data_IF_479285156240
#
_entry.id   IF_479285156240
#
_cell.length_a   1.000
_cell.length_b   1.000
_cell.length_c   1.000
_cell.angle_alpha   90.00
_cell.angle_beta   90.00
_cell.angle_gamma   90.00
#
_symmetry.space_group_name_H-M   'P 1'
#
loop_
_entity.id
_entity.type
_entity.pdbx_description
1 polymer ?
#
# COMPACT_ATOMS: atom_id res chain seq x y z
N UNK A 1 38.39 -2.08 0.33
CA UNK A 1 37.11 -1.60 -0.39
C UNK A 1 35.78 -1.88 0.01
N UNK A 2 35.04 -1.23 0.25
CA UNK A 2 33.40 -1.69 0.76
C UNK A 2 32.97 -2.09 -0.21
N UNK A 3 32.23 -2.35 -0.36
CA UNK A 3 31.35 -3.14 -2.00
C UNK A 3 30.06 -2.35 -1.05
N UNK A 4 29.77 -0.74 -1.69
CA UNK A 4 28.69 -0.52 -1.71
C UNK A 4 27.07 -1.45 -2.35
N UNK A 5 26.46 -1.97 -1.07
CA UNK A 5 25.19 -2.54 -1.43
C UNK A 5 24.16 -1.97 -2.57
N UNK A 6 24.48 -2.54 -3.47
CA UNK A 6 23.04 -1.58 -4.22
C UNK A 6 21.80 -1.80 -3.81
N UNK A 7 21.45 -0.46 -3.54
CA UNK A 7 19.76 -0.41 -3.12
C UNK A 7 19.58 -0.93 -4.64
N UNK A 8 18.12 -1.95 -4.65
CA UNK A 8 17.64 -2.21 -5.49
C UNK A 8 17.04 -0.91 -5.93
N UNK A 9 16.62 -0.84 -7.14
CA UNK A 9 16.33 0.10 -8.16
C UNK A 9 14.76 0.73 -7.65
N UNK A 10 14.50 2.13 -6.94
CA UNK A 10 13.34 2.32 -5.97
C UNK A 10 12.70 3.57 -6.79
N UNK A 11 11.69 3.85 -6.18
CA UNK A 11 10.81 5.35 -6.11
C UNK A 11 9.56 5.66 -5.65
N UNK A 12 10.31 6.26 -4.45
CA UNK A 12 9.63 6.11 -3.12
C UNK A 12 8.61 7.03 -3.58
N UNK A 13 8.65 8.51 -4.17
CA UNK A 13 7.74 9.25 -4.64
C UNK A 13 6.47 8.48 -5.55
N UNK A 14 6.98 7.51 -6.63
CA UNK A 14 5.69 7.24 -7.29
C UNK A 14 4.69 6.08 -6.76
N UNK A 15 5.48 5.80 -5.39
CA UNK A 15 4.51 4.86 -4.94
C UNK A 15 3.50 5.88 -3.91
N UNK A 16 4.28 6.67 -3.60
CA UNK A 16 2.85 8.11 -2.66
C UNK A 16 2.32 8.17 -4.05
N UNK A 17 2.23 8.79 -4.89
CA UNK A 17 1.84 9.46 -6.29
C UNK A 17 0.17 8.50 -6.34
N UNK A 18 1.18 6.99 -6.68
CA UNK A 18 0.10 6.12 -6.98
C UNK A 18 -1.01 6.16 -5.60
N UNK A 19 -0.79 5.85 -3.95
CA UNK A 19 -1.55 5.99 -3.33
C UNK A 19 -2.36 6.95 -2.94
N UNK A 20 -1.96 8.56 -3.45
CA UNK A 20 -2.81 9.49 -3.31
C UNK A 20 -3.37 9.64 -4.71
N UNK A 21 -2.96 9.22 -5.71
CA UNK A 21 -4.31 8.82 -7.17
C UNK A 21 -4.97 7.84 -6.88
N UNK A 22 -4.70 6.78 -6.04
CA UNK A 22 -6.09 6.28 -5.91
C UNK A 22 -7.18 6.33 -4.18
N UNK A 23 -6.40 7.58 -3.56
CA UNK A 23 -7.33 8.28 -2.65
C UNK A 23 -8.10 9.01 -3.70
N UNK A 24 -7.87 9.80 -4.76
CA UNK A 24 -8.50 10.59 -5.50
C UNK A 24 -9.26 10.03 -6.95
N UNK A 25 -9.15 9.10 -7.16
CA UNK A 25 -9.79 8.20 -8.10
C UNK A 25 -9.55 6.80 -7.72
N UNK A 26 -10.71 6.18 -6.46
CA UNK A 26 -10.87 4.82 -5.95
C UNK A 26 -11.43 4.07 -7.37
N UNK A 27 -11.96 4.60 -8.55
CA UNK A 27 -12.04 3.60 -9.89
C UNK A 27 -10.80 3.15 -10.40
N UNK A 28 -9.79 3.95 -10.09
CA UNK A 28 -8.32 3.34 -10.83
C UNK A 28 -7.98 2.59 -9.76
N UNK A 29 -8.39 1.39 -9.30
CA UNK A 29 -7.96 0.36 -8.04
C UNK A 29 -7.95 -0.58 -8.90
N UNK A 30 -8.87 -0.48 -10.13
CA UNK A 30 -9.43 -1.52 -11.11
C UNK A 30 -8.18 -2.34 -11.98
N UNK A 31 -7.37 -1.05 -12.25
CA UNK A 31 -6.67 -1.01 -13.36
C UNK A 31 -5.29 -1.69 -12.62
N UNK A 32 -5.00 -0.87 -11.66
CA UNK A 32 -3.80 -0.90 -10.86
C UNK A 32 -3.92 -2.69 -10.04
N UNK A 33 -4.69 -3.32 -9.99
CA UNK A 33 -5.16 -4.36 -8.78
C UNK A 33 -4.51 -5.32 -9.41
N UNK A 34 -4.20 -5.47 -11.01
CA UNK A 34 -4.05 -6.02 -11.96
C UNK A 34 -2.48 -6.83 -11.64
N UNK A 35 -1.90 -5.33 -12.10
CA UNK A 35 -0.67 -5.29 -12.36
C UNK A 35 0.58 -5.39 -10.37
N UNK A 36 -0.27 -4.99 -9.27
CA UNK A 36 0.27 -4.55 -8.09
C UNK A 36 0.06 -4.94 -6.95
N UNK A 37 1.06 -6.47 -6.48
CA UNK A 37 0.32 -6.72 -5.00
C UNK A 37 0.78 -5.92 -4.40
N UNK A 38 0.45 -5.85 -2.78
CA UNK A 38 0.73 -4.97 -1.64
C UNK A 38 2.50 -5.06 -1.45
N UNK A 39 2.71 -6.12 -1.34
CA UNK A 39 4.23 -6.71 -1.21
C UNK A 39 5.10 -6.46 -2.35
N UNK A 40 4.64 -5.42 -3.67
CA UNK A 40 5.39 -5.36 -4.55
C UNK A 40 6.17 -3.65 -4.10
N UNK A 41 5.63 -3.13 -2.96
CA UNK A 41 5.99 -1.29 -2.60
C UNK A 41 7.38 -1.81 -1.97
N UNK A 42 8.72 -0.92 -2.32
CA UNK A 42 10.05 -0.62 -1.27
C UNK A 42 9.29 -0.92 0.23
N UNK A 43 8.72 0.13 0.14
CA UNK A 43 8.63 0.47 1.65
C UNK A 43 6.95 -0.28 2.05
N UNK A 44 7.37 -1.60 2.04
CA UNK A 44 6.28 -2.53 2.73
C UNK A 44 5.87 -2.44 3.55
N UNK A 45 6.25 -1.80 4.37
CA UNK A 45 5.44 -1.85 5.98
C UNK A 45 4.44 -0.78 6.33
N UNK A 46 5.07 0.40 4.94
CA UNK A 46 4.34 1.53 5.52
C UNK A 46 3.49 1.70 4.51
N UNK A 47 3.42 1.43 3.08
CA UNK A 47 3.00 1.93 1.91
C UNK A 47 1.99 0.38 1.20
N UNK A 48 2.37 -0.83 1.91
CA UNK A 48 1.42 -2.10 1.58
C UNK A 48 -0.02 -1.96 2.36
N UNK A 49 0.05 -1.69 3.96
CA UNK A 49 -0.64 -2.22 4.53
C UNK A 49 -2.26 -0.99 3.80
N UNK A 50 -1.41 0.46 3.77
CA UNK A 50 -2.06 1.62 2.69
C UNK A 50 -2.87 0.72 1.82
N UNK A 51 -2.22 -0.32 0.69
CA UNK A 51 -2.77 -0.22 -0.67
C UNK A 51 -3.92 -1.79 0.07
N UNK A 52 -3.12 -2.17 0.86
CA UNK A 52 -4.13 -3.52 1.31
C UNK A 52 -5.71 -3.16 1.39
N UNK A 53 -5.05 -2.15 2.35
CA UNK A 53 -6.59 -1.19 3.35
C UNK A 53 -7.60 -0.43 1.76
N UNK A 54 -6.92 -0.38 0.95
CA UNK A 54 -7.76 0.29 -0.32
C UNK A 54 -8.22 -0.89 -1.39
N UNK A 55 -8.05 -1.70 -1.57
CA UNK A 55 -8.17 -2.77 -1.96
C UNK A 55 -9.56 -3.34 -1.33
N UNK A 56 -9.10 -3.63 -0.25
CA UNK A 56 -10.30 -4.36 0.76
C UNK A 56 -11.62 -3.57 0.50
N UNK A 57 -11.06 -2.28 0.92
CA UNK A 57 -12.75 -1.33 0.51
C UNK A 57 -13.14 -1.14 -0.09
N UNK A 58 -12.60 -1.28 -1.30
CA UNK A 58 -12.95 -1.38 -2.88
C UNK A 58 -13.82 -2.54 -3.32
N UNK A 59 -13.40 -3.87 -2.10
CA UNK A 59 -13.89 -4.92 -2.90
C UNK A 59 -14.99 -5.11 -1.75
N UNK A 60 -15.60 -4.17 -0.62
CA UNK A 60 -16.95 -4.16 0.24
C UNK A 60 -17.67 -3.29 -0.29
N UNK A 61 -16.67 -2.39 -1.32
CA UNK A 61 -17.58 -1.08 -1.68
C UNK A 61 -17.87 -0.31 -0.43
N UNK A 62 -16.71 -0.13 0.57
CA UNK A 62 -16.91 0.94 1.73
C UNK A 62 -16.20 2.16 1.04
N UNK A 63 -16.44 3.04 1.60
CA UNK A 63 -15.41 4.62 1.28
C UNK A 63 -14.39 4.69 1.17
N UNK A 64 -13.74 5.25 0.26
CA UNK A 64 -11.56 5.31 0.21
C UNK A 64 -12.00 6.37 0.34
N UNK A 65 -11.21 6.92 1.46
CA UNK A 65 -10.68 8.45 1.77
C UNK A 65 -9.84 8.05 3.29
N UNK A 66 -9.29 8.97 3.50
CA UNK A 66 -8.37 9.15 4.10
C UNK A 66 -8.58 8.61 5.69
N UNK A 67 -9.61 8.94 6.77
CA UNK A 67 -10.46 8.26 7.38
C UNK A 67 -10.61 6.93 7.30
N UNK A 68 -10.68 6.05 6.61
CA UNK A 68 -11.39 4.92 5.89
C UNK A 68 -10.22 4.38 6.05
N UNK A 69 -9.36 4.51 5.10
CA UNK A 69 -8.09 3.84 5.01
C UNK A 69 -6.89 3.88 5.75
N UNK A 70 -6.42 4.66 6.76
CA UNK A 70 -6.00 5.23 8.36
C UNK A 70 -6.62 3.94 9.08
N UNK A 71 -8.22 3.92 9.18
CA UNK A 71 -8.47 2.53 10.34
C UNK A 71 -8.23 1.43 9.80
N UNK A 72 -8.33 1.62 8.74
CA UNK A 72 -8.28 -0.47 8.33
C UNK A 72 -6.77 -0.96 8.08
N UNK A 73 -5.93 0.31 7.80
CA UNK A 73 -4.36 -0.06 7.33
C UNK A 73 -3.59 -0.07 8.53
N UNK A 74 -4.09 0.46 9.74
CA UNK A 74 -3.64 0.28 10.97
C UNK A 74 -4.00 -1.29 11.94
N UNK A 75 -5.24 -1.42 11.62
CA UNK A 75 -5.35 -3.49 11.52
C UNK A 75 -4.61 -3.78 10.79
N UNK A 76 -4.69 -3.93 9.65
CA UNK A 76 -3.84 -4.54 8.75
C UNK A 76 -2.07 -4.90 9.59
N UNK A 77 -1.99 -3.27 10.06
CA UNK A 77 -0.29 -3.39 10.71
C UNK A 77 -0.35 -4.18 12.21
N UNK A 78 -1.27 -4.12 12.56
CA UNK A 78 -1.38 -4.95 13.68
C UNK A 78 -1.49 -6.25 14.08
N UNK A 79 -2.30 -6.84 12.95
CA UNK A 79 -2.12 -7.92 12.95
C UNK A 79 -0.79 -8.62 12.40
N UNK A 80 -0.48 -8.24 11.32
CA UNK A 80 0.99 -8.45 10.62
C UNK A 80 2.17 -8.19 11.95
N UNK A 81 1.88 -7.02 13.02
CA UNK A 81 2.86 -7.45 13.80
C UNK A 81 2.76 -8.52 15.09
N UNK A 82 1.46 -8.79 15.20
CA UNK A 82 1.04 -9.88 15.95
C UNK A 82 1.72 -11.50 15.59
N UNK A 83 1.65 -11.68 14.37
CA UNK A 83 1.97 -13.08 13.76
C UNK A 83 3.25 -12.83 13.51
N UNK A 84 4.45 -12.33 13.53
CA UNK A 84 5.71 -12.04 13.60
C UNK A 84 6.59 -12.14 15.58
N UNK A 85 5.31 -12.04 16.26
CA UNK A 85 5.76 -12.36 17.87
C UNK A 85 5.75 -14.20 17.79
#
# INVERSE_FOLDING_TARGET
>A
MAQATKLPPQNIEAEQSLLGALLIDKDSIVRVSELLHPTAFYRSEQHGPIYEAIQSLFEKREPIDLVTVTGVSDSYRRVKKERFL
#
